data_IF_059020945426
#
_entry.id   IF_059020945426
#
_cell.length_a   1.000
_cell.length_b   1.000
_cell.length_c   1.000
_cell.angle_alpha   90.00
_cell.angle_beta   90.00
_cell.angle_gamma   90.00
#
_symmetry.space_group_name_H-M   'P 1'
#
loop_
_entity.id
_entity.type
_entity.pdbx_description
1 polymer ?
#
# COMPACT_ATOMS: atom_id res chain seq x y z
N UNK A 1 -43.49 -21.07 30.85
CA UNK A 1 -43.49 -22.05 32.38
C UNK A 1 -42.00 -22.36 32.99
N UNK A 2 -41.53 -21.67 33.73
CA UNK A 2 -40.52 -22.22 34.72
C UNK A 2 -38.83 -22.77 34.39
N UNK A 3 -38.05 -23.28 34.90
CA UNK A 3 -37.28 -21.89 35.51
C UNK A 3 -35.60 -22.21 34.91
N UNK A 4 -34.65 -21.59 35.23
CA UNK A 4 -33.45 -21.36 36.14
C UNK A 4 -32.32 -22.52 36.44
N UNK A 5 -31.34 -22.12 35.81
CA UNK A 5 -29.93 -22.14 36.73
C UNK A 5 -28.96 -21.22 36.38
N UNK A 6 -28.23 -19.92 36.93
CA UNK A 6 -27.44 -19.81 36.59
C UNK A 6 -26.29 -19.76 37.67
N UNK A 7 -25.28 -20.17 37.68
CA UNK A 7 -23.73 -20.95 38.72
C UNK A 7 -23.08 -19.47 37.76
N UNK A 8 -22.86 -18.66 38.88
CA UNK A 8 -21.60 -17.66 39.40
C UNK A 8 -20.91 -18.52 40.29
N UNK A 9 -19.46 -18.68 39.68
CA UNK A 9 -18.35 -18.86 40.37
C UNK A 9 -17.45 -17.64 40.51
N UNK A 10 -17.54 -16.98 41.69
CA UNK A 10 -16.48 -16.14 42.28
C UNK A 10 -15.44 -16.80 43.22
N UNK A 11 -14.99 -15.62 43.39
CA UNK A 11 -13.12 -16.28 43.98
C UNK A 11 -12.11 -16.70 43.13
N UNK A 12 -10.86 -15.91 43.74
CA UNK A 12 -10.06 -14.66 44.10
C UNK A 12 -8.64 -14.76 44.24
N UNK A 13 -8.08 -13.61 44.54
CA UNK A 13 -6.77 -13.80 44.81
C UNK A 13 -5.67 -14.43 44.33
N UNK A 14 -4.18 -13.60 43.82
CA UNK A 14 -3.80 -13.15 44.74
C UNK A 14 -2.54 -12.72 43.92
N UNK A 15 -2.07 -11.41 44.16
CA UNK A 15 -1.04 -10.14 43.50
C UNK A 15 0.36 -11.13 43.72
N UNK A 16 1.32 -10.65 42.68
CA UNK A 16 2.53 -10.32 42.88
C UNK A 16 3.16 -9.23 41.72
N UNK A 17 3.82 -8.16 42.61
CA UNK A 17 4.39 -6.60 42.10
C UNK A 17 5.97 -7.51 41.89
N UNK A 18 6.26 -7.03 40.47
CA UNK A 18 7.92 -6.96 40.10
C UNK A 18 8.01 -6.25 39.62
N UNK A 19 8.98 -5.08 40.61
CA UNK A 19 9.41 -3.71 39.48
C UNK A 19 10.55 -4.25 38.92
N UNK A 20 10.77 -3.37 38.19
CA UNK A 20 12.34 -3.18 37.64
C UNK A 20 12.44 -1.59 37.27
N UNK A 21 13.11 -0.83 38.85
CA UNK A 21 13.64 0.96 38.52
C UNK A 21 14.76 0.52 38.47
N UNK A 22 15.46 1.22 37.55
CA UNK A 22 17.04 1.57 37.49
C UNK A 22 17.04 2.74 36.46
N UNK A 23 17.06 3.93 37.49
CA UNK A 23 17.22 5.26 36.76
C UNK A 23 18.77 5.79 36.91
N UNK A 24 19.64 5.85 35.81
CA UNK A 24 20.68 6.76 36.23
C UNK A 24 20.88 7.91 35.22
N UNK A 25 21.25 8.95 35.57
CA UNK A 25 20.92 10.12 35.27
C UNK A 25 22.90 10.71 35.23
N UNK A 26 22.68 11.74 33.75
CA UNK A 26 23.58 12.38 33.84
C UNK A 26 22.78 13.75 32.99
N UNK A 27 22.65 14.80 33.03
CA UNK A 27 22.47 15.79 32.79
C UNK A 27 23.89 16.35 32.92
N UNK A 28 24.38 17.13 31.97
CA UNK A 28 24.86 18.49 31.75
C UNK A 28 24.89 19.61 30.46
N UNK A 29 24.40 20.47 30.66
CA UNK A 29 24.64 21.71 30.25
C UNK A 29 24.36 21.97 28.39
N UNK A 30 23.24 22.71 28.39
CA UNK A 30 22.82 23.98 29.01
C UNK A 30 23.41 25.02 27.16
N UNK A 31 22.50 25.82 26.43
CA UNK A 31 22.17 27.05 26.65
C UNK A 31 21.09 27.38 25.90
N UNK A 32 20.04 27.90 25.90
CA UNK A 32 19.63 29.28 26.19
C UNK A 32 19.44 29.72 25.00
N UNK A 33 18.09 30.51 24.67
CA UNK A 33 17.28 31.51 25.47
C UNK A 33 16.24 31.91 24.37
N UNK A 34 14.81 31.69 24.48
CA UNK A 34 13.91 32.73 24.84
C UNK A 34 13.78 33.85 23.71
N UNK A 35 13.02 34.21 23.29
CA UNK A 35 11.28 34.27 23.86
C UNK A 35 10.12 34.59 22.82
N UNK A 36 9.15 34.25 23.56
CA UNK A 36 8.04 35.08 24.19
C UNK A 36 7.57 36.37 23.63
N UNK A 37 6.34 36.69 23.50
CA UNK A 37 5.21 36.51 23.78
C UNK A 37 4.03 37.35 23.12
N UNK A 38 2.61 36.40 22.73
CA UNK A 38 1.72 37.23 23.44
C UNK A 38 1.05 38.98 22.85
N UNK A 39 -0.24 38.58 22.71
CA UNK A 39 -1.66 39.75 22.94
C UNK A 39 -1.71 40.45 22.23
N UNK A 40 -2.58 40.70 21.30
CA UNK A 40 -3.70 41.35 21.49
C UNK A 40 -4.30 42.97 20.60
N UNK A 41 -5.28 43.19 20.18
CA UNK A 41 -5.69 44.40 20.12
C UNK A 41 -5.19 45.69 18.89
N UNK A 42 -5.59 46.07 17.93
CA UNK A 42 -7.46 46.64 17.46
C UNK A 42 -7.22 47.75 16.41
N UNK A 43 -8.43 47.44 16.06
CA UNK A 43 -8.84 48.40 15.24
C UNK A 43 -8.32 49.48 13.92
N UNK A 44 -9.27 49.17 12.67
CA UNK A 44 -10.21 50.83 12.11
C UNK A 44 -8.63 50.71 10.54
N UNK A 45 -9.76 50.43 9.41
CA UNK A 45 -10.31 51.39 8.56
C UNK A 45 -9.70 52.10 7.63
N UNK A 46 -10.12 52.14 6.42
CA UNK A 46 -9.72 52.89 4.94
C UNK A 46 -9.38 51.71 3.95
N UNK A 47 -9.53 51.37 2.96
CA UNK A 47 -10.92 51.98 1.80
C UNK A 47 -10.85 51.71 0.47
N UNK A 48 -12.07 51.95 0.34
CA UNK A 48 -12.09 51.69 -1.55
C UNK A 48 -11.40 50.29 -2.60
N UNK A 49 -12.04 49.72 -3.20
CA UNK A 49 -12.66 49.65 -4.94
C UNK A 49 -11.61 49.38 -5.87
N UNK A 50 -12.34 48.76 -7.06
CA UNK A 50 -13.21 47.94 -7.26
C UNK A 50 -12.61 47.35 -8.66
N UNK A 51 -13.38 46.31 -8.94
CA UNK A 51 -13.16 45.95 -10.61
C UNK A 51 -12.34 45.13 -11.20
N UNK A 52 -12.21 44.04 -11.25
CA UNK A 52 -12.27 43.36 -12.98
C UNK A 52 -11.44 42.36 -12.61
N UNK A 53 -11.59 41.00 -13.33
CA UNK A 53 -11.09 39.68 -13.60
C UNK A 53 -12.06 38.34 -13.79
N UNK A 54 -12.68 38.69 -14.28
CA UNK A 54 -13.71 37.37 -15.12
C UNK A 54 -12.81 37.07 -15.53
N UNK A 55 -12.19 35.66 -16.17
CA UNK A 55 -12.25 34.83 -17.32
C UNK A 55 -11.51 33.24 -16.73
N UNK A 56 -13.01 32.51 -16.87
CA UNK A 56 -12.57 31.15 -16.89
C UNK A 56 -12.24 31.30 -18.81
N UNK A 57 -11.06 29.90 -18.45
CA UNK A 57 -10.50 29.49 -19.85
C UNK A 57 -9.17 28.50 -19.14
N UNK A 58 -10.20 27.00 -19.01
CA UNK A 58 -10.70 26.47 -20.74
C UNK A 58 -9.35 26.26 -21.12
N UNK A 59 -8.87 26.04 -21.40
CA UNK A 59 -7.20 25.30 -22.06
C UNK A 59 -7.89 24.13 -22.56
N UNK A 60 -8.84 23.68 -23.18
CA UNK A 60 -8.52 23.14 -24.07
C UNK A 60 -7.77 23.23 -25.35
N UNK A 61 -6.27 22.73 -25.86
CA UNK A 61 -5.39 22.68 -26.26
C UNK A 61 -4.68 21.68 -26.07
N UNK A 62 -4.89 20.14 -26.42
CA UNK A 62 -4.97 19.57 -27.24
C UNK A 62 -3.87 19.84 -28.05
N UNK A 63 -3.25 18.39 -28.17
CA UNK A 63 -1.82 17.85 -29.00
C UNK A 63 -0.74 18.18 -28.90
N UNK A 64 -0.03 17.84 -28.10
CA UNK A 64 1.71 17.81 -28.30
C UNK A 64 2.50 17.75 -26.89
N UNK A 65 2.46 16.77 -26.16
CA UNK A 65 3.35 16.91 -25.18
C UNK A 65 3.53 17.30 -24.48
N UNK A 66 2.54 17.79 -23.51
CA UNK A 66 2.56 18.50 -22.05
C UNK A 66 2.43 17.11 -21.21
N UNK A 67 3.37 17.52 -20.17
CA UNK A 67 4.13 16.39 -19.42
C UNK A 67 3.16 16.48 -18.25
N UNK A 68 2.90 15.38 -17.33
CA UNK A 68 1.96 15.04 -16.17
C UNK A 68 2.92 14.98 -15.04
N UNK A 69 2.31 15.39 -13.78
CA UNK A 69 3.46 15.80 -12.50
C UNK A 69 2.15 14.63 -11.68
N UNK A 70 0.76 14.25 -11.69
CA UNK A 70 -0.28 13.58 -11.14
C UNK A 70 -0.98 12.44 -12.36
N UNK A 71 -1.20 11.54 -11.64
CA UNK A 71 -2.39 10.77 -12.72
C UNK A 71 -3.48 11.07 -12.95
N UNK A 72 -3.78 12.46 -12.26
CA UNK A 72 -5.43 13.18 -12.50
C UNK A 72 -5.02 14.20 -13.48
N UNK A 73 -3.98 13.87 -14.02
CA UNK A 73 -3.71 14.90 -15.10
C UNK A 73 -3.99 14.87 -16.67
N UNK A 74 -4.04 13.38 -16.88
CA UNK A 74 -4.50 12.85 -17.93
C UNK A 74 -5.70 12.25 -17.98
N UNK A 75 -6.26 11.98 -19.50
CA UNK A 75 -7.46 12.08 -20.02
C UNK A 75 -7.90 10.81 -19.08
N UNK A 76 -8.83 10.50 -19.74
CA UNK A 76 -10.07 8.86 -18.72
C UNK A 76 -9.39 7.61 -19.41
N UNK A 77 -8.42 8.02 -20.47
CA UNK A 77 -7.69 6.42 -21.17
C UNK A 77 -6.45 6.83 -21.09
N UNK A 78 -5.67 7.51 -20.11
CA UNK A 78 -4.91 7.80 -20.06
C UNK A 78 -4.41 7.83 -19.27
N UNK A 79 -2.86 7.52 -18.78
CA UNK A 79 -2.27 7.22 -17.76
C UNK A 79 -0.78 8.02 -17.52
N UNK A 80 -0.17 8.74 -16.35
CA UNK A 80 1.14 9.52 -16.04
C UNK A 80 1.61 8.52 -16.16
N UNK A 81 2.74 8.46 -17.41
CA UNK A 81 3.87 7.80 -17.53
C UNK A 81 5.18 8.48 -16.95
N UNK A 82 6.17 7.52 -16.00
CA UNK A 82 7.04 8.80 -15.32
C UNK A 82 8.49 7.76 -15.91
N UNK A 83 9.36 8.54 -16.58
CA UNK A 83 10.62 7.92 -16.89
C UNK A 83 11.19 7.68 -16.09
N UNK A 84 11.40 8.14 -14.84
CA UNK A 84 11.29 7.58 -13.13
C UNK A 84 10.61 8.26 -12.42
N UNK A 85 10.27 7.38 -11.18
CA UNK A 85 9.65 7.83 -10.05
C UNK A 85 9.92 9.15 -9.35
N UNK A 86 9.18 10.24 -9.90
CA UNK A 86 9.42 11.10 -8.91
C UNK A 86 9.53 12.32 -10.08
N UNK A 87 9.56 12.18 -11.28
CA UNK A 87 10.25 12.95 -12.38
C UNK A 87 9.02 13.27 -12.86
N UNK A 88 9.06 14.62 -14.21
CA UNK A 88 7.77 14.70 -14.88
C UNK A 88 7.48 13.61 -15.96
N UNK A 89 6.44 13.08 -16.16
CA UNK A 89 6.15 12.12 -17.31
C UNK A 89 5.28 13.05 -18.05
N UNK A 90 4.55 11.66 -19.02
CA UNK A 90 4.15 11.68 -19.86
C UNK A 90 2.66 11.08 -20.30
N UNK A 91 1.71 11.82 -20.55
CA UNK A 91 0.43 11.12 -20.67
C UNK A 91 0.13 10.45 -21.83
N UNK A 92 0.23 8.86 -21.38
CA UNK A 92 0.59 7.54 -22.42
C UNK A 92 -1.03 6.84 -22.19
N UNK A 93 -1.63 6.66 -23.75
CA UNK A 93 -2.90 5.34 -23.17
C UNK A 93 -2.64 4.44 -22.67
N UNK A 94 -3.46 4.33 -21.65
CA UNK A 94 -3.48 2.98 -21.04
C UNK A 94 -3.69 1.72 -21.88
N UNK A 95 -2.55 0.76 -21.81
CA UNK A 95 -2.46 -0.26 -22.48
C UNK A 95 -3.41 -1.25 -22.10
N UNK A 96 -3.62 -2.57 -23.79
CA UNK A 96 -4.83 -3.18 -23.22
C UNK A 96 -4.79 -4.31 -22.07
N UNK A 97 -5.69 -4.78 -21.40
CA UNK A 97 -5.08 -5.93 -20.79
C UNK A 97 -4.87 -6.92 -21.06
N UNK A 98 -3.25 -7.87 -20.66
CA UNK A 98 -3.25 -8.97 -20.95
C UNK A 98 -3.41 -10.03 -19.53
N UNK A 99 -3.30 -11.49 -19.90
CA UNK A 99 -3.37 -12.31 -19.25
C UNK A 99 -2.23 -12.70 -18.85
N UNK A 100 -1.36 -12.61 -19.56
CA UNK A 100 0.35 -12.74 -19.62
C UNK A 100 1.06 -12.25 -18.41
N UNK A 101 1.60 -13.06 -17.84
CA UNK A 101 2.88 -12.54 -16.62
C UNK A 101 3.90 -12.12 -17.27
N UNK A 102 3.96 -10.76 -16.77
CA UNK A 102 5.41 -10.37 -16.99
C UNK A 102 5.18 -8.80 -16.00
N UNK A 103 6.45 -9.43 -14.77
CA UNK A 103 5.63 -8.53 -13.22
C UNK A 103 6.69 -7.38 -13.87
N UNK A 104 6.30 -6.21 -13.35
CA UNK A 104 7.06 -5.14 -12.84
C UNK A 104 6.89 -4.54 -11.99
N UNK A 105 8.02 -3.69 -11.59
CA UNK A 105 8.09 -2.61 -9.87
C UNK A 105 7.67 -1.80 -10.40
N UNK A 106 5.95 -1.46 -9.61
CA UNK A 106 5.33 0.21 -9.56
C UNK A 106 6.55 0.89 -8.91
N UNK A 107 6.60 2.60 -9.18
CA UNK A 107 6.84 3.51 -8.33
C UNK A 107 6.43 3.44 -7.00
N UNK A 108 5.02 3.01 -6.75
CA UNK A 108 4.62 2.36 -5.37
C UNK A 108 5.01 1.43 -4.13
N UNK A 109 6.17 0.83 -4.93
CA UNK A 109 6.84 -0.69 -4.13
C UNK A 109 6.09 -2.06 -4.33
N UNK A 110 4.59 -1.79 -5.45
CA UNK A 110 3.87 -2.81 -5.58
C UNK A 110 4.49 -3.64 -6.79
N UNK A 111 4.44 -4.91 -6.74
CA UNK A 111 5.06 -5.63 -7.77
C UNK A 111 3.46 -5.79 -8.89
N UNK A 112 3.07 -5.34 -10.04
CA UNK A 112 2.27 -5.47 -10.62
C UNK A 112 2.33 -6.83 -11.40
N UNK A 113 1.53 -7.97 -11.83
CA UNK A 113 1.42 -8.74 -12.75
C UNK A 113 1.98 -8.77 -14.21
N UNK A 114 1.51 -7.11 -14.65
CA UNK A 114 2.24 -6.86 -15.80
C UNK A 114 2.11 -4.99 -15.92
N UNK A 115 2.83 -4.56 -16.82
CA UNK A 115 2.40 -3.10 -17.17
C UNK A 115 1.11 -2.60 -17.47
N UNK A 116 0.04 -3.57 -17.70
CA UNK A 116 -1.05 -2.76 -18.04
C UNK A 116 -2.06 -2.86 -17.20
N UNK A 117 -1.71 -3.87 -15.92
CA UNK A 117 -2.04 -3.96 -14.55
C UNK A 117 -2.24 -2.83 -13.58
N UNK A 118 -0.31 -2.19 -13.61
CA UNK A 118 -0.10 -0.78 -13.01
C UNK A 118 -0.38 0.14 -14.14
N UNK A 119 -0.66 0.38 -15.34
CA UNK A 119 -0.91 1.55 -15.88
C UNK A 119 -2.47 1.66 -15.63
N UNK A 120 -3.27 0.53 -15.78
CA UNK A 120 -4.68 0.57 -15.50
C UNK A 120 -4.83 1.30 -13.31
N UNK A 121 -3.94 1.18 -12.90
CA UNK A 121 -3.90 1.57 -11.75
C UNK A 121 -3.33 2.94 -11.37
N UNK A 122 -3.02 3.69 -12.75
CA UNK A 122 -2.47 4.50 -12.86
C UNK A 122 -0.53 4.72 -12.50
N UNK A 123 -0.20 3.67 -11.97
CA UNK A 123 0.86 3.69 -11.24
C UNK A 123 2.04 3.39 -12.35
N UNK A 124 3.49 4.33 -12.46
CA UNK A 124 4.13 3.69 -13.41
C UNK A 124 5.26 3.02 -12.67
N UNK A 125 6.56 2.02 -14.00
CA UNK A 125 6.82 1.55 -13.76
C UNK A 125 7.85 1.60 -13.47
N UNK A 126 8.36 1.28 -12.43
CA UNK A 126 10.02 2.09 -11.96
C UNK A 126 11.07 1.04 -12.54
N UNK A 127 10.90 -0.51 -12.78
CA UNK A 127 11.65 -1.44 -13.23
C UNK A 127 11.06 -2.78 -13.33
N UNK A 128 11.97 -3.34 -15.18
CA UNK A 128 10.60 -4.32 -15.24
C UNK A 128 11.44 -5.48 -13.93
N UNK A 129 10.47 -6.53 -14.28
CA UNK A 129 10.52 -7.47 -13.41
C UNK A 129 9.87 -7.14 -12.00
N UNK A 130 9.69 -8.16 -10.32
CA UNK A 130 9.41 -8.01 -9.56
C UNK A 130 10.13 -6.52 -8.33
N UNK A 131 9.58 -6.13 -8.17
CA UNK A 131 10.07 -4.97 -6.77
C UNK A 131 11.34 -6.17 -6.05
N UNK A 132 12.43 -5.55 -5.38
CA UNK A 132 13.07 -5.97 -5.03
C UNK A 132 13.51 -5.29 -3.24
N UNK A 133 14.53 -4.41 -3.73
CA UNK A 133 14.86 -3.24 -2.69
C UNK A 133 13.70 -2.44 -2.38
N UNK A 134 12.77 -1.92 -3.37
CA UNK A 134 11.57 -0.82 -2.54
C UNK A 134 10.50 -1.37 -2.25
N UNK A 135 10.26 -3.13 -2.08
CA UNK A 135 9.05 -4.02 -2.55
C UNK A 135 8.74 -3.75 -1.28
N UNK A 136 7.35 -3.46 -1.03
CA UNK A 136 6.30 -3.38 0.09
C UNK A 136 6.09 -4.89 0.42
N UNK A 137 6.63 -4.55 1.59
CA UNK A 137 6.66 -6.14 2.36
C UNK A 137 4.98 -6.42 2.81
N UNK A 138 4.66 -7.44 3.10
CA UNK A 138 3.25 -7.48 3.83
C UNK A 138 3.82 -9.08 4.62
N UNK A 139 2.83 -9.13 5.50
CA UNK A 139 2.75 -10.52 6.84
C UNK A 139 1.43 -11.15 6.41
N UNK A 140 1.48 -12.23 6.82
CA UNK A 140 0.09 -13.17 7.22
C UNK A 140 0.13 -13.39 8.60
N UNK A 141 -0.39 -12.86 9.65
CA UNK A 141 -0.28 -13.54 10.67
C UNK A 141 -1.41 -12.56 11.83
N UNK A 142 -2.68 -12.78 11.08
CA UNK A 142 -3.61 -12.23 11.57
C UNK A 142 -4.48 -10.90 11.72
N UNK A 143 -5.38 -10.70 10.49
CA UNK A 143 -6.33 -9.35 10.38
C UNK A 143 -5.08 -8.39 9.33
N UNK A 144 -5.34 -8.40 8.25
CA UNK A 144 -5.35 -7.43 7.10
C UNK A 144 -3.88 -6.94 6.70
N UNK A 145 -3.49 -7.28 5.57
CA UNK A 145 -2.38 -7.29 5.12
C UNK A 145 -2.68 -5.71 4.30
N UNK A 146 -1.71 -4.94 5.20
CA UNK A 146 -1.28 -3.70 4.64
C UNK A 146 -0.97 -3.25 3.48
N UNK A 147 -1.53 -4.34 2.24
CA UNK A 147 -0.94 -3.94 0.57
C UNK A 147 -1.63 -2.29 0.50
N UNK A 148 -1.17 -1.61 0.18
CA UNK A 148 -1.71 -0.48 -0.33
C UNK A 148 -2.73 -0.58 -1.89
N UNK A 149 -3.86 0.00 -1.85
CA UNK A 149 -4.45 -0.07 -3.07
C UNK A 149 -4.81 -0.99 -3.55
N UNK A 150 -5.68 -2.21 -2.88
CA UNK A 150 -6.12 -3.30 -3.78
C UNK A 150 -5.29 -4.34 -3.43
N UNK A 151 -3.59 -4.61 -3.58
CA UNK A 151 -2.49 -5.36 -3.84
C UNK A 151 -2.92 -6.75 -2.54
N UNK A 152 -2.30 -7.70 -3.17
CA UNK A 152 -2.33 -8.81 -2.01
C UNK A 152 -0.94 -9.23 -1.71
N UNK A 153 -0.75 -10.58 -0.71
CA UNK A 153 0.18 -10.33 -0.25
C UNK A 153 0.55 -11.45 -1.20
N UNK A 154 2.15 -11.61 -1.82
CA UNK A 154 2.53 -12.51 -2.35
C UNK A 154 3.26 -13.24 -0.70
N UNK A 155 2.73 -13.72 0.20
CA UNK A 155 3.47 -15.09 0.69
C UNK A 155 3.98 -15.73 0.36
N UNK A 156 5.02 -16.08 -0.56
CA UNK A 156 6.10 -17.48 -0.24
C UNK A 156 6.88 -18.04 0.26
N UNK A 157 6.93 -19.50 0.70
CA UNK A 157 8.05 -19.78 1.89
C UNK A 157 7.86 -21.27 1.71
N UNK A 158 9.19 -21.37 2.07
CA UNK A 158 10.05 -22.91 1.56
C UNK A 158 9.26 -23.28 3.26
N UNK A 159 8.92 -23.44 4.30
CA UNK A 159 8.44 -23.67 5.58
C UNK A 159 7.24 -22.80 5.75
N UNK A 160 6.06 -23.41 5.97
CA UNK A 160 4.46 -23.37 6.21
C UNK A 160 4.94 -22.73 7.91
N UNK A 161 5.04 -21.73 8.32
CA UNK A 161 5.36 -21.00 9.86
C UNK A 161 3.80 -20.50 9.74
N UNK A 162 3.24 -20.19 11.36
CA UNK A 162 2.18 -18.98 11.27
C UNK A 162 2.63 -17.83 11.15
N UNK A 163 3.69 -17.70 11.09
CA UNK A 163 3.96 -15.50 9.79
C UNK A 163 4.43 -15.88 9.36
N UNK A 164 3.87 -16.41 7.73
CA UNK A 164 4.48 -15.69 6.55
C UNK A 164 4.88 -14.56 5.70
N UNK A 165 5.88 -14.07 5.91
CA UNK A 165 6.30 -12.39 4.88
C UNK A 165 6.40 -12.83 3.75
N UNK A 166 5.75 -12.11 2.85
CA UNK A 166 6.00 -12.01 1.91
C UNK A 166 6.02 -10.41 0.99
N UNK A 167 5.85 -9.98 0.08
CA UNK A 167 5.75 -9.04 -1.07
C UNK A 167 4.28 -8.40 -1.64
N UNK A 168 3.94 -7.37 -1.76
CA UNK A 168 2.77 -6.81 -2.12
C UNK A 168 2.13 -6.71 -3.64
N UNK A 169 1.60 -7.34 -3.86
CA UNK A 169 1.22 -8.17 -5.58
C UNK A 169 -0.54 -7.10 -5.99
N UNK A 170 -0.13 -6.70 -7.80
CA UNK A 170 -1.43 -6.41 -7.81
C UNK A 170 -1.81 -7.44 -8.90
N UNK A 171 -2.85 -8.27 -9.07
CA UNK A 171 -3.39 -9.29 -9.67
C UNK A 171 -3.90 -8.86 -10.56
N UNK A 172 -4.01 -9.65 -11.75
CA UNK A 172 -4.93 -9.52 -12.76
C UNK A 172 -6.17 -9.74 -12.14
N UNK A 173 -7.46 -9.15 -13.06
CA UNK A 173 -9.17 -9.60 -12.60
C UNK A 173 -9.10 -10.94 -12.64
N UNK A 174 -8.67 -11.43 -13.09
CA UNK A 174 -9.07 -13.29 -12.96
C UNK A 174 -7.45 -13.75 -13.03
N UNK A 175 -7.30 -14.71 -11.94
CA UNK A 175 -5.97 -15.75 -12.11
C UNK A 175 -6.10 -16.47 -13.64
N UNK A 176 -4.90 -16.55 -14.27
CA UNK A 176 -4.52 -17.47 -15.37
C UNK A 176 -4.55 -19.17 -14.84
N UNK A 177 -5.18 -19.69 -15.93
CA UNK A 177 -4.47 -21.29 -15.32
C UNK A 177 -3.73 -21.40 -15.35
N UNK A 178 -2.50 -21.04 -16.59
CA UNK A 178 -1.18 -21.60 -16.58
C UNK A 178 0.25 -20.68 -15.72
N UNK A 179 -0.27 -20.35 -14.66
CA UNK A 179 0.67 -19.75 -13.76
C UNK A 179 1.52 -20.64 -12.96
N UNK A 180 2.49 -20.49 -12.19
CA UNK A 180 3.24 -21.23 -11.55
C UNK A 180 1.98 -22.02 -10.11
N UNK A 181 2.02 -23.36 -10.15
CA UNK A 181 1.79 -24.19 -9.04
C UNK A 181 2.34 -24.13 -7.82
N UNK A 182 1.61 -23.85 -6.69
CA UNK A 182 2.14 -23.89 -5.41
C UNK A 182 1.41 -24.29 -4.38
N UNK A 183 1.71 -24.86 -3.61
CA UNK A 183 0.95 -25.64 -2.15
C UNK A 183 0.49 -24.63 -1.38
N UNK A 184 -0.45 -24.92 -0.72
CA UNK A 184 -1.07 -24.11 0.00
C UNK A 184 -0.46 -24.06 1.31
N UNK A 185 -0.19 -23.33 2.45
CA UNK A 185 0.14 -23.43 3.99
C UNK A 185 -1.35 -23.85 4.67
N UNK A 186 -2.48 -23.32 4.28
CA UNK A 186 -3.72 -23.77 4.75
C UNK A 186 -4.16 -25.21 4.91
N UNK A 187 -3.79 -25.87 3.65
CA UNK A 187 -4.83 -27.25 3.70
C UNK A 187 -4.06 -28.55 2.61
N UNK A 188 -2.79 -27.61 2.64
CA UNK A 188 -1.79 -28.41 1.64
C UNK A 188 -2.41 -28.82 -0.06
N UNK A 189 -3.30 -28.12 -0.33
CA UNK A 189 -3.63 -28.07 -1.74
C UNK A 189 -3.00 -27.53 -2.53
N UNK A 190 -2.94 -27.71 -3.83
CA UNK A 190 -2.30 -27.53 -4.92
C UNK A 190 -2.61 -26.10 -5.88
N UNK A 191 -2.71 -25.38 -5.82
CA UNK A 191 -3.24 -24.51 -6.41
C UNK A 191 -2.04 -23.41 -7.16
N UNK A 192 -2.92 -22.20 -8.09
CA UNK A 192 -1.50 -21.62 -8.96
C UNK A 192 -1.30 -20.17 -7.79
N UNK A 193 0.01 -19.99 -7.68
CA UNK A 193 0.18 -18.57 -6.96
C UNK A 193 -0.74 -17.92 -6.99
N UNK A 194 -1.27 -17.33 -8.31
CA UNK A 194 -2.16 -16.65 -8.31
C UNK A 194 -3.45 -16.61 -7.62
N UNK A 195 -4.15 -17.98 -7.71
CA UNK A 195 -5.03 -18.26 -6.83
C UNK A 195 -4.93 -18.11 -5.12
N UNK A 196 -3.86 -18.74 -5.17
CA UNK A 196 -3.33 -18.70 -3.43
C UNK A 196 -3.10 -17.43 -3.11
N UNK A 197 -2.67 -16.15 -3.85
CA UNK A 197 -2.30 -14.63 -3.65
C UNK A 197 -3.97 -14.41 -3.59
N UNK A 198 -4.86 -14.37 -4.25
CA UNK A 198 -6.26 -13.76 -4.29
C UNK A 198 -6.95 -14.33 -3.18
N UNK A 199 -7.02 -16.08 -2.84
CA UNK A 199 -7.35 -16.58 -1.72
C UNK A 199 -6.51 -16.18 0.06
N UNK A 200 -5.80 -15.07 0.01
CA UNK A 200 -4.99 -14.58 1.27
C UNK A 200 -4.46 -15.65 1.98
N UNK A 201 -3.52 -16.38 0.94
CA UNK A 201 -3.02 -17.95 2.04
C UNK A 201 -1.58 -17.74 1.60
N UNK A 202 -0.76 -17.84 2.48
CA UNK A 202 0.94 -18.52 2.85
C UNK A 202 0.42 -19.69 1.53
N UNK A 203 2.05 -19.82 0.84
CA UNK A 203 2.15 -21.17 -0.03
C UNK A 203 3.69 -21.46 -0.42
N UNK A 204 3.74 -22.15 -0.30
CA UNK A 204 5.12 -23.08 -0.83
C UNK A 204 5.09 -23.68 -2.73
N UNK A 205 6.28 -22.70 -3.21
CA UNK A 205 6.42 -22.97 -4.39
C UNK A 205 7.16 -24.41 -4.40
N UNK A 206 6.89 -25.39 -5.89
CA UNK A 206 7.72 -26.18 -5.83
C UNK A 206 7.58 -27.79 -5.40
N UNK A 207 6.95 -27.89 -4.06
CA UNK A 207 6.96 -28.93 -3.00
C UNK A 207 5.54 -29.47 -3.18
N UNK A 208 5.97 -31.11 -3.63
CA UNK A 208 4.75 -31.61 -3.50
C UNK A 208 3.58 -31.47 -4.21
N UNK A 209 3.63 -30.76 -5.56
CA UNK A 209 2.18 -29.97 -6.48
C UNK A 209 2.59 -30.95 -7.60
N UNK A 210 1.91 -31.84 -8.48
CA UNK A 210 1.99 -32.00 -10.02
C UNK A 210 2.43 -31.14 -10.59
N UNK A 211 3.55 -31.12 -11.75
CA UNK A 211 3.00 -29.87 -12.93
C UNK A 211 2.37 -30.38 -14.08
#
# INVERSE_FOLDING_TARGET
>A
MNPRTFAFALFAGVAALGACSGADKYDLLGSKASSGSSSSGGTSSGGASSSGGTSSSGAASSSGGVGCERPQDCGKNEYCFFAGCGTAGECLPVPKDSDVKNPVCGCDGVTYWNESIAAQNAVSMRANGVCDKDAQGCSLDMQEVACKGGAVCAASTNVCTPTVTGTCWRLPSKCPKNDEIARSCRDGKCDTTCALMEAHVAFSVGIGCPR
#
